data_IF_157840223931
#
_entry.id   IF_157840223931
#
_cell.length_a   1.000
_cell.length_b   1.000
_cell.length_c   1.000
_cell.angle_alpha   90.00
_cell.angle_beta   90.00
_cell.angle_gamma   90.00
#
_symmetry.space_group_name_H-M   'P 1'
#
loop_
_entity.id
_entity.type
_entity.pdbx_description
1 polymer ?
#
# COMPACT_ATOMS: atom_id res chain seq x y z
N UNK A 1 15.45 4.75 7.50
CA UNK A 1 15.84 5.94 6.45
C UNK A 1 16.41 5.21 5.19
N UNK A 2 15.85 6.24 3.84
CA UNK A 2 16.93 5.71 2.52
C UNK A 2 16.46 6.97 1.85
N UNK A 3 17.24 7.30 0.94
CA UNK A 3 17.65 8.60 -0.15
C UNK A 3 17.73 8.35 -1.34
N UNK A 4 16.92 9.01 -1.85
CA UNK A 4 16.59 8.58 -3.58
C UNK A 4 17.15 9.47 -4.50
N UNK A 5 18.46 10.17 -3.84
CA UNK A 5 19.22 11.09 -4.29
C UNK A 5 20.14 10.55 -5.85
N UNK A 6 20.39 9.50 -5.75
CA UNK A 6 21.01 8.66 -6.43
C UNK A 6 20.34 7.38 -7.45
N UNK A 7 20.50 7.07 -8.60
CA UNK A 7 20.37 6.22 -9.65
C UNK A 7 20.54 4.96 -8.47
N UNK A 8 21.50 4.56 -8.10
CA UNK A 8 22.04 3.70 -7.20
C UNK A 8 21.23 3.35 -5.77
N UNK A 9 20.95 4.75 -5.17
CA UNK A 9 20.37 4.77 -4.16
C UNK A 9 18.74 4.65 -4.05
N UNK A 10 18.24 4.90 -5.10
CA UNK A 10 17.11 4.82 -5.56
C UNK A 10 16.12 3.38 -5.81
N UNK A 11 17.41 2.66 -6.65
CA UNK A 11 17.38 0.95 -7.09
C UNK A 11 17.43 0.31 -5.37
N UNK A 12 18.36 0.49 -4.58
CA UNK A 12 18.41 -0.23 -3.30
C UNK A 12 17.14 0.24 -2.78
N UNK A 13 16.53 1.64 -2.45
CA UNK A 13 15.28 2.09 -1.83
C UNK A 13 14.03 1.03 -2.29
N UNK A 14 13.57 0.84 -3.48
CA UNK A 14 12.74 0.11 -4.44
C UNK A 14 12.84 -1.39 -3.85
N UNK A 15 14.09 -1.92 -4.03
CA UNK A 15 14.27 -3.07 -3.51
C UNK A 15 13.86 -3.80 -1.95
N UNK A 16 14.56 -2.68 -1.25
CA UNK A 16 14.21 -2.57 0.55
C UNK A 16 12.44 -2.49 0.32
N UNK A 17 11.32 -1.80 -0.54
CA UNK A 17 10.14 -1.74 0.01
C UNK A 17 9.66 -2.92 -0.68
N UNK A 18 9.95 -3.53 -1.42
CA UNK A 18 9.33 -4.96 -2.61
C UNK A 18 9.71 -5.95 -1.38
N UNK A 19 11.23 -6.03 -1.20
CA UNK A 19 11.46 -7.50 -0.46
C UNK A 19 10.73 -7.38 1.26
N UNK A 20 10.50 -6.45 1.70
CA UNK A 20 9.15 -6.50 2.63
C UNK A 20 8.29 -6.64 2.41
N UNK A 21 7.52 -5.84 1.61
CA UNK A 21 6.56 -5.86 1.03
C UNK A 21 6.04 -7.51 1.06
N UNK A 22 6.76 -8.32 -0.17
CA UNK A 22 6.65 -9.54 -0.46
C UNK A 22 6.80 -10.40 0.49
N UNK A 23 7.38 -10.54 1.99
CA UNK A 23 7.48 -11.16 3.06
C UNK A 23 6.10 -11.24 4.09
N UNK A 24 5.87 -9.59 3.87
CA UNK A 24 5.07 -9.26 5.18
C UNK A 24 3.49 -9.69 4.38
N UNK A 25 3.00 -9.62 3.08
CA UNK A 25 1.85 -9.26 2.66
C UNK A 25 1.43 -7.86 2.77
N UNK A 26 2.00 -6.75 3.65
CA UNK A 26 1.71 -5.50 3.71
C UNK A 26 2.34 -4.71 2.65
N UNK A 27 1.65 -3.06 2.31
CA UNK A 27 2.00 -2.71 1.57
C UNK A 27 2.49 -1.62 2.43
N UNK A 28 4.06 -0.47 2.60
CA UNK A 28 4.40 0.88 2.86
C UNK A 28 4.10 1.49 1.93
N UNK A 29 3.47 2.90 3.30
CA UNK A 29 3.38 3.75 2.47
C UNK A 29 1.84 3.87 1.73
N UNK A 30 1.36 2.76 2.22
CA UNK A 30 -0.40 3.40 1.45
C UNK A 30 -1.24 4.14 2.11
N UNK A 31 -1.66 5.57 1.56
CA UNK A 31 -2.37 6.64 2.57
C UNK A 31 -3.82 6.00 2.91
N UNK A 32 -4.60 5.13 1.49
CA UNK A 32 -5.81 4.88 2.09
C UNK A 32 -5.79 3.53 3.20
N UNK A 33 -4.99 2.87 3.34
CA UNK A 33 -5.00 2.19 4.08
C UNK A 33 -4.91 3.01 5.50
N UNK A 34 -3.47 3.96 5.62
CA UNK A 34 -3.52 4.56 6.84
C UNK A 34 -4.88 5.77 7.27
N UNK A 35 -5.72 5.93 5.76
CA UNK A 35 -6.70 6.96 6.28
C UNK A 35 -7.56 5.97 7.09
N UNK A 36 -8.27 4.62 7.00
CA UNK A 36 -8.88 3.97 6.70
C UNK A 36 -8.79 3.56 8.31
N UNK A 37 -7.51 3.30 9.19
CA UNK A 37 -7.42 2.42 10.51
C UNK A 37 -7.48 3.90 11.18
N UNK A 38 -7.17 4.95 10.76
CA UNK A 38 -7.16 6.37 11.55
C UNK A 38 -9.00 6.84 11.56
N UNK A 39 -9.48 6.26 10.69
CA UNK A 39 -11.25 6.74 10.69
C UNK A 39 -10.87 7.69 10.48
N UNK A 40 -10.09 8.46 8.96
CA UNK A 40 -10.44 9.24 8.53
C UNK A 40 -11.58 8.93 6.77
N UNK A 41 -11.29 8.21 6.78
CA UNK A 41 -12.53 7.47 5.50
C UNK A 41 -12.96 6.05 6.43
N UNK A 42 -14.28 5.69 5.71
CA UNK A 42 -15.26 4.52 6.07
C UNK A 42 -14.91 3.62 5.07
N UNK A 43 -15.47 2.43 5.32
CA UNK A 43 -15.34 1.53 4.42
C UNK A 43 -15.78 1.46 2.84
N UNK A 44 -16.98 2.12 2.67
CA UNK A 44 -17.84 2.36 1.84
C UNK A 44 -16.74 3.32 0.57
N UNK A 45 -16.20 4.22 1.44
CA UNK A 45 -14.43 5.34 0.94
C UNK A 45 -13.77 4.06 0.51
N UNK A 46 -13.31 3.47 1.31
CA UNK A 46 -12.30 2.87 1.09
C UNK A 46 -12.18 1.45 -0.62
N UNK A 47 -13.42 1.35 -0.44
CA UNK A 47 -13.67 -0.02 -1.17
C UNK A 47 -14.07 0.85 -2.54
N UNK A 48 -14.29 2.22 -3.37
CA UNK A 48 -14.67 3.07 -3.66
C UNK A 48 -13.55 3.79 -4.30
N UNK A 49 -12.29 3.51 -3.68
CA UNK A 49 -10.84 3.76 -4.04
C UNK A 49 -10.28 2.66 -4.46
N UNK A 50 -10.74 1.42 -4.07
CA UNK A 50 -10.25 0.14 -4.20
C UNK A 50 -10.66 -0.53 -5.72
N UNK A 51 -11.83 -0.29 -5.89
CA UNK A 51 -12.43 -0.30 -7.79
C UNK A 51 -12.12 -0.34 -8.44
N UNK A 52 -11.41 1.13 -9.27
CA UNK A 52 -10.71 1.51 -10.28
C UNK A 52 -9.16 0.77 -9.92
N UNK A 53 -8.60 0.22 -9.20
CA UNK A 53 -7.53 -0.24 -9.03
C UNK A 53 -7.14 -1.88 -8.56
N UNK A 54 -8.45 -2.60 -8.87
CA UNK A 54 -8.63 -3.80 -8.85
C UNK A 54 -8.04 -4.56 -9.77
N UNK A 55 -7.61 -4.13 -10.93
CA UNK A 55 -6.54 -5.39 -11.55
C UNK A 55 -5.05 -5.34 -11.63
N UNK A 56 -4.90 -4.48 -10.22
CA UNK A 56 -3.20 -4.13 -9.62
C UNK A 56 -3.53 -4.88 -8.48
N UNK A 57 -2.29 -5.12 -8.27
CA UNK A 57 -2.32 -6.41 -6.60
C UNK A 57 -2.43 -4.97 -5.42
N UNK A 58 -2.46 -4.16 -5.69
CA UNK A 58 -2.86 -2.46 -4.92
C UNK A 58 -4.37 -2.74 -4.71
N UNK A 59 -5.17 -2.56 -5.78
CA UNK A 59 -6.64 -2.63 -5.19
C UNK A 59 -7.31 -4.07 -4.63
N UNK A 60 -6.91 -4.89 -4.81
CA UNK A 60 -6.68 -6.39 -4.50
C UNK A 60 -6.47 -6.39 -2.80
N UNK A 61 -5.23 -5.55 -2.19
CA UNK A 61 -4.75 -5.56 -1.15
C UNK A 61 -5.50 -4.64 0.04
N UNK A 62 -6.00 -3.09 -0.97
CA UNK A 62 -7.25 -2.50 -0.14
C UNK A 62 -8.33 -3.12 -0.05
N UNK A 63 -8.63 -3.69 -1.23
CA UNK A 63 -10.13 -4.95 -0.67
C UNK A 63 -9.98 -5.88 0.75
N UNK A 64 -8.68 -6.57 0.71
CA UNK A 64 -8.48 -7.47 1.81
C UNK A 64 -8.47 -6.71 3.12
N UNK A 65 -7.97 -5.67 2.99
CA UNK A 65 -8.07 -4.92 4.95
C UNK A 65 -9.48 -4.58 4.79
N UNK A 66 -10.65 -4.86 4.50
CA UNK A 66 -12.36 -4.52 4.77
C UNK A 66 -12.48 -5.91 5.11
N UNK A 67 -12.00 -7.11 4.40
CA UNK A 67 -12.24 -8.59 5.55
C UNK A 67 -11.64 -8.88 6.60
N UNK A 68 -10.57 -8.72 6.70
CA UNK A 68 -9.48 -8.47 7.75
C UNK A 68 -9.82 -7.88 8.83
N UNK A 69 -11.29 -6.77 8.76
CA UNK A 69 -11.40 -5.60 10.00
C UNK A 69 -12.14 -6.12 11.17
#
# INVERSE_FOLDING_TARGET
WLDTGTHKSLLQASEFVHTIEERQGLKIAAPEEVAYRMKFIDAAQLEALAAPLEKSGYGIYLKNLLVDA
#
